data_IF_630298179311
#
_entry.id   IF_630298179311
#
_cell.length_a   1.000
_cell.length_b   1.000
_cell.length_c   1.000
_cell.angle_alpha   90.00
_cell.angle_beta   90.00
_cell.angle_gamma   90.00
#
_symmetry.space_group_name_H-M   'P 1'
#
loop_
_entity.id
_entity.type
_entity.pdbx_description
1 polymer ?
#
# COMPACT_ATOMS: atom_id res chain seq x y z
N UNK A 1 -25.84 15.55 -5.85
CA UNK A 1 -24.77 14.52 -6.51
C UNK A 1 -23.72 14.54 -6.42
N UNK A 2 -23.29 13.63 -5.34
CA UNK A 2 -21.54 13.68 -5.97
C UNK A 2 -21.09 13.50 -6.97
N UNK A 3 -19.79 14.13 -7.45
CA UNK A 3 -19.87 14.27 -8.41
C UNK A 3 -17.89 13.10 -8.51
N UNK A 4 -17.19 13.52 -7.49
CA UNK A 4 -16.05 12.95 -7.19
C UNK A 4 -15.69 12.65 -5.62
N UNK A 5 -15.29 11.62 -5.13
CA UNK A 5 -14.75 11.34 -4.05
C UNK A 5 -13.34 10.99 -3.79
N UNK A 6 -12.85 11.81 -3.68
CA UNK A 6 -11.22 11.04 -3.39
C UNK A 6 -10.72 10.45 -2.26
N UNK A 7 -10.35 9.61 -2.56
CA UNK A 7 -9.98 8.14 -1.19
C UNK A 7 -8.39 8.31 -1.39
N UNK A 8 -7.13 8.43 -0.19
CA UNK A 8 -5.86 8.96 -0.27
C UNK A 8 -5.27 9.20 1.11
N UNK A 9 -4.41 9.76 0.81
CA UNK A 9 -3.38 9.97 2.50
C UNK A 9 -3.50 8.38 3.70
N UNK A 10 -3.72 7.39 3.03
CA UNK A 10 -3.67 6.42 3.82
C UNK A 10 -4.10 4.84 3.20
N UNK A 11 -3.79 3.98 3.82
CA UNK A 11 -3.99 2.57 3.04
C UNK A 11 -5.84 2.95 2.71
N UNK A 12 -6.41 1.61 1.76
CA UNK A 12 -7.38 1.78 1.48
C UNK A 12 -8.28 0.24 1.20
N UNK A 13 -8.62 -0.08 2.36
CA UNK A 13 -9.07 -1.58 2.16
C UNK A 13 -10.21 -1.91 0.95
N UNK A 14 -9.52 -3.01 0.35
CA UNK A 14 -10.82 -3.43 -0.69
C UNK A 14 -11.72 -3.67 -0.86
N UNK A 15 -12.72 -3.74 0.25
CA UNK A 15 -13.46 -4.23 1.49
C UNK A 15 -13.96 -2.82 0.84
N UNK A 16 -13.65 -1.73 1.08
CA UNK A 16 -14.58 -0.33 0.72
C UNK A 16 -14.20 0.34 -0.60
N UNK A 17 -13.67 -0.22 -1.51
CA UNK A 17 -13.39 -0.23 -2.37
C UNK A 17 -14.61 -0.98 -3.29
N UNK A 18 -14.97 -2.21 -3.32
CA UNK A 18 -16.03 -3.12 -3.49
C UNK A 18 -16.82 -2.44 -2.47
N UNK A 19 -17.17 -1.99 -1.86
CA UNK A 19 -18.53 -1.07 -1.17
C UNK A 19 -19.04 0.35 -1.68
N UNK A 20 -18.11 0.87 -2.65
CA UNK A 20 -18.05 2.05 -3.10
C UNK A 20 -18.32 1.60 -4.58
N UNK A 21 -17.90 0.83 -5.11
CA UNK A 21 -18.66 0.28 -6.52
C UNK A 21 -19.75 -0.47 -6.48
N UNK A 22 -20.74 -1.61 -5.58
CA UNK A 22 -21.60 -1.80 -5.32
C UNK A 22 -22.80 -0.59 -6.09
N UNK A 23 -22.43 0.65 -4.97
CA UNK A 23 -23.29 1.89 -4.90
C UNK A 23 -22.90 2.82 -6.13
N UNK A 24 -21.95 2.22 -6.99
CA UNK A 24 -21.97 3.16 -8.37
C UNK A 24 -21.55 4.50 -8.00
N UNK A 25 -20.41 4.57 -7.16
CA UNK A 25 -20.06 5.89 -6.06
C UNK A 25 -19.01 6.33 -7.20
N UNK A 26 -18.73 7.77 -7.57
CA UNK A 26 -17.39 7.68 -8.36
C UNK A 26 -16.25 8.16 -7.43
N UNK A 27 -15.61 7.39 -7.20
CA UNK A 27 -14.46 7.15 -6.58
C UNK A 27 -12.96 7.41 -7.31
N UNK A 28 -12.04 8.06 -6.83
CA UNK A 28 -10.60 8.28 -7.19
C UNK A 28 -9.81 7.82 -6.38
N UNK A 29 -8.99 7.06 -6.43
CA UNK A 29 -7.97 6.64 -5.76
C UNK A 29 -6.90 7.61 -5.58
N UNK A 30 -5.92 7.97 -5.43
CA UNK A 30 -4.96 9.12 -5.12
C UNK A 30 -3.75 8.46 -4.57
N UNK A 31 -2.47 8.89 -4.67
CA UNK A 31 -1.26 8.81 -3.66
C UNK A 31 -0.42 10.21 -3.96
N UNK A 32 0.16 10.36 -2.53
CA UNK A 32 0.74 11.35 -2.56
C UNK A 32 1.06 11.95 -1.27
N UNK A 33 1.77 13.20 -1.01
CA UNK A 33 2.34 13.18 0.66
C UNK A 33 2.47 14.65 0.89
N UNK A 34 3.16 14.99 1.55
CA UNK A 34 3.03 16.38 2.02
C UNK A 34 4.21 17.12 1.65
N UNK A 35 5.42 16.30 1.07
CA UNK A 35 6.42 16.68 0.06
C UNK A 35 6.55 16.97 -1.09
N UNK A 36 5.11 16.07 -1.49
CA UNK A 36 4.87 16.37 -2.87
C UNK A 36 3.66 17.59 -3.20
N UNK A 37 3.22 17.79 -2.29
CA UNK A 37 2.18 19.03 -2.11
C UNK A 37 0.24 18.90 -2.74
N UNK A 38 0.05 17.50 -1.80
CA UNK A 38 -0.91 16.52 -1.93
C UNK A 38 -0.64 15.67 -2.89
N UNK A 39 -1.46 15.18 -3.74
CA UNK A 39 -1.46 13.91 -4.79
C UNK A 39 -1.05 14.14 -6.23
N UNK A 40 0.11 13.25 -6.45
CA UNK A 40 1.01 13.00 -7.84
C UNK A 40 0.85 11.62 -8.42
N UNK A 41 -0.19 11.33 -8.08
CA UNK A 41 -0.69 10.09 -8.73
C UNK A 41 -2.32 9.94 -8.32
N UNK A 42 -2.91 9.83 -9.18
CA UNK A 42 -4.83 9.04 -9.20
C UNK A 42 -4.98 8.78 -10.45
N UNK A 43 -6.65 8.02 -10.06
CA UNK A 43 -7.37 7.63 -11.38
C UNK A 43 -8.90 7.46 -10.99
N UNK A 44 -9.77 7.40 -11.85
CA UNK A 44 -10.93 7.20 -11.33
C UNK A 44 -11.28 5.65 -11.72
N UNK A 45 -11.54 4.76 -10.16
CA UNK A 45 -12.14 3.51 -10.28
C UNK A 45 -13.46 2.88 -10.97
N UNK A 46 -14.12 3.74 -11.08
CA UNK A 46 -14.97 3.49 -12.59
C UNK A 46 -14.75 2.93 -13.74
N UNK A 47 -13.84 3.54 -14.34
CA UNK A 47 -12.77 4.08 -15.25
C UNK A 47 -12.03 2.69 -15.72
N UNK A 48 -11.88 2.45 -14.74
CA UNK A 48 -10.67 1.30 -14.62
C UNK A 48 -10.68 0.47 -13.76
N UNK A 49 -12.22 -0.31 -13.54
CA UNK A 49 -12.30 -1.24 -12.61
C UNK A 49 -11.17 -2.56 -12.05
N UNK A 50 -10.58 -2.80 -13.59
CA UNK A 50 -9.39 -3.48 -13.58
C UNK A 50 -8.38 -3.36 -13.07
N UNK A 51 -8.17 -2.19 -12.70
CA UNK A 51 -6.33 -1.33 -12.08
C UNK A 51 -6.56 -1.02 -10.87
N UNK A 52 -8.09 -1.75 -9.47
CA UNK A 52 -8.58 -1.23 -8.42
C UNK A 52 -7.59 -1.36 -7.40
N UNK A 53 -6.41 -2.12 -7.56
CA UNK A 53 -5.49 -2.44 -6.75
C UNK A 53 -4.38 -1.30 -6.38
N UNK A 54 -4.11 -0.64 -8.40
CA UNK A 54 -3.47 0.86 -8.19
C UNK A 54 -3.36 1.95 -7.53
N UNK A 55 -2.64 2.60 -7.47
CA UNK A 55 -2.86 4.05 -6.69
C UNK A 55 -2.84 5.21 -7.74
N UNK A 56 -3.12 4.17 -9.59
CA UNK A 56 -3.55 5.39 -10.45
C UNK A 56 -2.23 5.78 -11.21
N UNK A 57 -2.09 6.39 -11.95
CA UNK A 57 -1.31 7.72 -12.97
C UNK A 57 -0.69 8.91 -12.72
N UNK A 58 0.47 9.09 -13.17
CA UNK A 58 1.06 10.32 -12.39
C UNK A 58 0.21 11.50 -12.97
N UNK A 59 -0.14 12.14 -12.53
CA UNK A 59 -0.80 13.68 -12.94
C UNK A 59 0.20 14.21 -13.98
N UNK A 60 -0.37 15.37 -14.54
CA UNK A 60 0.59 15.60 -15.56
C UNK A 60 1.99 16.87 -15.25
N UNK A 61 2.59 16.39 -15.35
CA UNK A 61 4.06 17.26 -14.95
C UNK A 61 4.40 16.29 -14.13
N UNK A 62 4.25 15.17 -13.84
CA UNK A 62 4.87 14.25 -12.35
C UNK A 62 5.43 13.10 -12.91
N UNK A 63 6.79 12.59 -12.27
CA UNK A 63 7.05 11.49 -12.86
C UNK A 63 7.05 10.31 -11.66
N UNK A 64 6.80 9.28 -12.45
CA UNK A 64 7.35 8.02 -11.02
C UNK A 64 8.12 7.06 -11.76
N UNK A 65 9.71 6.51 -10.53
CA UNK A 65 10.50 6.04 -11.40
C UNK A 65 10.46 5.03 -10.41
N UNK A 66 10.98 3.94 -10.87
CA UNK A 66 11.32 3.00 -9.54
C UNK A 66 13.03 2.20 -9.73
N UNK A 67 13.53 2.58 -8.18
CA UNK A 67 14.86 3.25 -8.50
C UNK A 67 15.26 1.52 -7.67
N UNK A 68 16.63 1.16 -8.62
CA UNK A 68 16.49 -0.46 -8.10
C UNK A 68 15.72 -1.42 -8.22
N UNK A 69 15.35 -1.63 -8.82
CA UNK A 69 14.14 -2.59 -9.19
C UNK A 69 14.69 -4.21 -9.71
N UNK A 70 13.91 -5.07 -8.84
CA UNK A 70 14.44 -6.46 -8.57
C UNK A 70 13.85 -6.98 -10.18
N UNK A 71 14.22 -8.08 -10.00
CA UNK A 71 13.32 -9.08 -11.12
C UNK A 71 12.14 -9.65 -11.81
N UNK A 72 11.29 -8.30 -10.73
CA UNK A 72 9.69 -8.49 -11.32
C UNK A 72 9.34 -6.90 -11.24
N UNK A 73 10.24 -5.96 -11.19
CA UNK A 73 10.22 -4.94 -11.60
C UNK A 73 9.78 -3.99 -9.90
N UNK A 74 10.05 -4.23 -8.94
CA UNK A 74 9.89 -3.83 -7.76
C UNK A 74 11.06 -3.23 -6.95
N UNK A 75 10.59 -1.98 -6.46
CA UNK A 75 11.58 -1.27 -6.47
C UNK A 75 11.33 0.35 -5.57
N UNK A 76 12.09 0.99 -5.20
CA UNK A 76 11.90 1.65 -4.77
C UNK A 76 11.68 3.26 -5.38
N UNK A 77 10.23 3.45 -5.03
CA UNK A 77 9.49 4.54 -5.82
C UNK A 77 9.88 5.98 -5.24
N UNK A 78 10.35 6.46 -6.57
CA UNK A 78 10.68 8.00 -6.84
C UNK A 78 9.96 8.74 -7.57
N UNK A 79 9.51 10.18 -7.17
CA UNK A 79 8.78 11.15 -7.50
C UNK A 79 9.72 11.83 -8.07
N UNK A 80 9.05 13.19 -9.16
CA UNK A 80 10.31 13.87 -9.91
C UNK A 80 8.95 14.74 -10.57
N UNK A 81 8.88 16.25 -10.45
CA UNK A 81 8.11 16.94 -11.08
C UNK A 81 7.93 18.25 -10.36
N UNK A 82 7.31 19.31 -10.84
CA UNK A 82 6.99 20.75 -9.93
C UNK A 82 6.16 20.59 -8.32
N UNK A 83 5.75 19.88 -8.46
CA UNK A 83 4.75 19.46 -6.83
C UNK A 83 5.81 18.63 -5.62
N UNK A 84 7.30 18.35 -6.51
CA UNK A 84 7.88 18.39 -5.27
C UNK A 84 8.31 19.02 -4.46
N UNK A 85 8.66 19.16 -3.09
CA UNK A 85 9.13 20.34 -2.41
C UNK A 85 10.72 20.73 -2.91
N UNK A 86 11.02 21.24 -1.94
CA UNK A 86 12.75 21.59 -2.64
C UNK A 86 13.15 21.31 -1.06
N UNK A 87 13.11 20.86 0.00
CA UNK A 87 13.48 20.17 0.87
C UNK A 87 12.99 20.96 2.29
N UNK A 88 13.60 19.71 3.25
CA UNK A 88 13.61 20.12 4.67
C UNK A 88 14.21 21.62 5.42
N UNK A 89 13.40 21.79 6.07
CA UNK A 89 14.52 23.15 7.00
C UNK A 89 15.06 22.39 7.81
N UNK A 90 16.39 22.81 8.15
CA UNK A 90 17.66 22.80 8.43
C UNK A 90 18.39 21.11 7.50
N UNK A 91 18.12 20.85 6.52
CA UNK A 91 18.29 20.03 5.84
C UNK A 91 18.93 20.61 4.23
N UNK A 92 19.55 18.94 3.73
CA UNK A 92 20.13 19.46 2.26
C UNK A 92 18.74 19.99 1.27
N UNK A 93 18.78 20.27 0.12
CA UNK A 93 17.89 20.49 -0.58
C UNK A 93 17.52 19.02 -1.47
N UNK A 94 16.05 19.19 -1.51
CA UNK A 94 16.18 17.49 -2.58
C UNK A 94 16.14 18.36 -3.85
N UNK A 95 17.34 17.90 -4.59
CA UNK A 95 17.12 18.38 -6.33
C UNK A 95 16.18 18.06 -7.32
N UNK A 96 15.04 17.86 -6.64
CA UNK A 96 13.71 17.33 -7.72
C UNK A 96 13.46 15.63 -7.86
N UNK A 97 14.37 15.04 -7.00
CA UNK A 97 13.85 13.51 -7.06
C UNK A 97 13.81 12.86 -5.43
N UNK A 98 12.73 13.09 -5.67
CA UNK A 98 12.27 12.59 -3.89
C UNK A 98 11.80 10.97 -3.56
N UNK A 99 12.78 10.34 -2.94
CA UNK A 99 12.45 8.88 -2.52
C UNK A 99 11.54 9.19 -1.64
N UNK A 100 10.58 8.51 -1.53
CA UNK A 100 8.96 8.39 -1.09
C UNK A 100 9.21 7.74 0.07
N UNK A 101 10.33 6.60 0.47
CA UNK A 101 10.04 5.62 1.36
C UNK A 101 9.27 4.22 0.75
N UNK A 102 8.79 4.39 -0.03
CA UNK A 102 7.36 3.31 -0.42
C UNK A 102 8.07 2.65 -1.40
N UNK A 103 7.33 1.21 -1.40
CA UNK A 103 8.07 0.02 -2.66
C UNK A 103 6.72 -0.31 -2.88
N UNK A 104 7.24 -0.42 -4.69
CA UNK A 104 5.79 -0.86 -5.27
C UNK A 104 6.56 -0.73 -6.43
N UNK A 105 5.53 -0.99 -8.20
CA UNK A 105 6.25 -0.94 -9.15
C UNK A 105 5.54 -0.07 -10.40
N UNK A 106 5.61 -0.04 -11.41
CA UNK A 106 4.87 0.73 -12.20
C UNK A 106 4.17 -0.60 -12.90
N UNK A 107 2.90 -0.70 -13.72
CA UNK A 107 2.83 -1.81 -14.68
C UNK A 107 3.00 -1.16 -16.16
N UNK A 108 2.92 -2.13 -17.64
CA UNK A 108 2.88 -1.37 -18.58
C UNK A 108 2.25 -0.55 -19.02
N UNK A 109 1.00 -0.24 -18.26
CA UNK A 109 -0.22 0.90 -18.72
C UNK A 109 0.10 2.11 -18.00
N UNK A 110 1.04 1.98 -16.96
CA UNK A 110 1.69 3.46 -16.39
C UNK A 110 1.04 3.46 -14.68
N UNK A 111 -0.05 2.19 -14.52
CA UNK A 111 -0.43 2.67 -13.19
C UNK A 111 0.14 2.12 -12.15
N UNK A 112 0.72 3.13 -10.61
CA UNK A 112 1.75 2.68 -9.76
C UNK A 112 0.69 1.96 -8.95
N UNK A 113 1.79 1.25 -8.43
CA UNK A 113 1.37 -0.06 -7.06
C UNK A 113 2.24 0.13 -6.08
N UNK A 114 1.90 0.30 -4.97
CA UNK A 114 1.95 0.59 -3.43
C UNK A 114 1.97 -0.76 -2.76
N UNK A 115 3.21 -1.52 -2.78
CA UNK A 115 3.17 -2.67 -1.55
C UNK A 115 3.53 -2.61 -0.29
N UNK A 116 4.82 -1.56 0.46
CA UNK A 116 4.73 -1.47 1.46
C UNK A 116 5.59 0.08 1.39
N UNK A 117 5.51 0.33 2.82
CA UNK A 117 6.85 1.12 3.24
C UNK A 117 8.21 0.62 3.37
N UNK A 118 9.05 1.38 3.36
CA UNK A 118 10.68 0.49 3.28
C UNK A 118 10.76 0.00 4.96
N UNK A 119 10.47 1.07 5.56
CA UNK A 119 10.48 0.86 6.96
C UNK A 119 9.45 -0.25 7.66
N UNK A 120 8.90 -0.79 7.12
CA UNK A 120 7.62 -1.92 7.49
C UNK A 120 7.85 -3.14 6.71
N UNK A 121 9.02 -2.80 6.07
CA UNK A 121 9.58 -4.67 5.07
C UNK A 121 10.03 -5.68 6.35
N UNK A 122 9.74 -6.55 6.17
CA UNK A 122 10.11 -7.61 7.28
C UNK A 122 10.43 -8.75 6.26
N UNK A 123 12.20 -8.33 6.92
CA UNK A 123 13.20 -9.58 6.36
C UNK A 123 12.80 -10.70 6.85
N UNK A 124 12.19 -11.91 6.31
CA UNK A 124 12.51 -13.20 6.85
C UNK A 124 13.56 -14.15 6.71
N UNK A 125 14.37 -14.59 7.30
CA UNK A 125 15.16 -15.53 6.37
C UNK A 125 15.72 -15.09 5.34
N UNK A 126 15.81 -13.62 5.18
CA UNK A 126 16.24 -13.05 3.44
C UNK A 126 15.12 -13.33 2.56
N UNK A 127 14.19 -13.68 3.28
CA UNK A 127 12.82 -13.47 2.19
C UNK A 127 11.95 -12.06 2.86
N UNK A 128 11.61 -11.22 2.06
CA UNK A 128 10.63 -10.09 1.76
C UNK A 128 9.46 -10.34 2.22
N UNK A 129 8.49 -9.73 3.33
CA UNK A 129 7.20 -10.20 3.45
C UNK A 129 6.78 -8.92 3.47
N UNK A 130 6.03 -8.56 2.81
CA UNK A 130 5.16 -7.53 2.84
C UNK A 130 3.81 -7.17 3.88
N UNK A 131 3.81 -6.45 4.88
CA UNK A 131 2.89 -6.74 5.90
C UNK A 131 1.39 -6.08 5.41
N UNK A 132 1.48 -5.59 4.79
CA UNK A 132 0.31 -4.80 4.07
C UNK A 132 -0.55 -6.50 3.14
N UNK A 133 0.59 -7.22 2.40
CA UNK A 133 -0.59 -8.23 1.89
C UNK A 133 -1.02 -9.08 2.89
N UNK A 134 -0.47 -9.51 4.24
CA UNK A 134 -1.21 -9.75 5.32
C UNK A 134 -2.18 -9.26 5.93
N UNK A 135 -2.44 -8.13 6.11
CA UNK A 135 -3.23 -7.25 6.57
C UNK A 135 -4.23 -6.97 5.35
N UNK A 136 -4.50 -7.22 4.24
CA UNK A 136 -5.34 -7.46 3.51
C UNK A 136 -5.85 -8.26 3.31
N UNK A 137 -5.52 -9.56 3.39
CA UNK A 137 -5.87 -10.92 3.69
C UNK A 137 -7.08 -10.83 4.99
N UNK A 138 -6.31 -10.64 6.11
CA UNK A 138 -7.19 -10.45 7.36
C UNK A 138 -8.20 -9.84 7.11
N UNK A 139 -8.58 -8.39 6.97
CA UNK A 139 -9.25 -7.83 6.22
C UNK A 139 -10.59 -8.35 5.41
N UNK A 140 -10.05 -9.16 5.05
CA UNK A 140 -11.43 -10.25 4.52
C UNK A 140 -12.84 -10.93 5.21
N UNK A 141 -12.23 -11.16 6.05
CA UNK A 141 -12.85 -11.89 7.42
C UNK A 141 -13.50 -10.75 7.70
N UNK A 142 -15.07 -11.26 7.98
CA UNK A 142 -15.73 -9.65 8.22
C UNK A 142 -15.73 -9.55 9.27
N UNK A 143 -15.77 -10.68 10.54
CA UNK A 143 -15.41 -10.10 11.92
C UNK A 143 -14.28 -9.03 12.44
N UNK A 144 -12.72 -9.03 11.69
CA UNK A 144 -12.24 -7.88 11.79
C UNK A 144 -12.64 -6.67 11.82
N UNK A 145 -12.42 -5.69 12.79
CA UNK A 145 -12.45 -4.38 12.29
C UNK A 145 -11.17 -3.54 11.77
N UNK A 146 -9.84 -3.97 12.41
CA UNK A 146 -8.86 -3.54 12.55
C UNK A 146 -7.49 -4.60 12.78
N UNK A 147 -6.31 -4.33 11.37
CA UNK A 147 -5.68 -5.32 12.32
C UNK A 147 -4.54 -4.46 11.62
N UNK A 148 -3.20 -5.15 12.04
CA UNK A 148 -1.64 -4.57 12.01
C UNK A 148 -0.42 -6.07 11.78
N UNK A 149 -0.19 -5.97 11.04
CA UNK A 149 1.09 -6.70 11.01
C UNK A 149 2.49 -5.54 11.28
N UNK A 150 3.43 -6.23 12.10
CA UNK A 150 4.77 -5.50 12.57
C UNK A 150 5.71 -6.63 12.37
N UNK A 151 7.26 -6.00 12.27
CA UNK A 151 8.57 -7.00 12.74
C UNK A 151 8.70 -7.08 14.13
N UNK A 152 8.83 -8.89 14.49
CA UNK A 152 9.33 -8.76 15.72
C UNK A 152 10.64 -9.43 15.30
N UNK A 153 11.80 -9.53 16.34
CA UNK A 153 12.68 -10.16 16.46
C UNK A 153 12.88 -11.87 16.43
N UNK A 154 13.26 -12.49 15.91
CA UNK A 154 13.94 -13.87 15.70
C UNK A 154 14.77 -14.16 15.73
N UNK A 155 15.50 -14.91 16.62
CA UNK A 155 16.76 -15.59 16.44
C UNK A 155 16.76 -16.67 15.69
N UNK A 156 16.01 -17.30 14.62
CA UNK A 156 16.65 -17.90 13.50
C UNK A 156 16.50 -17.29 11.91
N UNK A 157 15.13 -16.46 12.52
CA UNK A 157 14.70 -15.62 10.63
C UNK A 157 15.24 -14.59 10.96
N UNK A 158 15.82 -13.81 11.99
CA UNK A 158 16.08 -12.47 11.86
C UNK A 158 15.07 -11.29 12.30
N UNK A 159 13.87 -11.74 11.36
CA UNK A 159 12.32 -11.01 11.71
C UNK A 159 11.48 -12.14 11.18
N UNK A 160 10.19 -11.89 12.33
CA UNK A 160 8.82 -12.80 11.79
C UNK A 160 7.58 -11.84 12.26
N UNK A 161 6.63 -11.96 11.13
CA UNK A 161 5.60 -11.24 11.07
C UNK A 161 4.66 -11.15 12.37
N UNK A 162 4.65 -10.57 13.13
CA UNK A 162 3.57 -10.47 14.29
C UNK A 162 2.28 -9.85 13.60
N UNK A 163 1.29 -10.24 14.39
CA UNK A 163 0.02 -10.31 14.16
C UNK A 163 -1.34 -9.97 14.60
N UNK A 164 -1.71 -8.37 14.70
CA UNK A 164 -2.56 -7.75 15.87
C UNK A 164 -3.66 -7.92 15.57
N UNK A 165 -5.31 -8.22 15.70
CA UNK A 165 -6.29 -7.95 15.53
C UNK A 165 -7.05 -7.46 16.28
N UNK A 166 -8.06 -6.41 16.11
CA UNK A 166 -9.09 -5.86 16.44
C UNK A 166 -10.54 -6.52 15.82
N UNK A 167 -10.88 -6.71 16.52
CA UNK A 167 -12.79 -7.48 16.50
C UNK A 167 -13.82 -6.32 16.36
N UNK A 168 -14.90 -6.57 16.06
CA UNK A 168 -16.05 -5.88 15.73
C UNK A 168 -16.70 -6.09 17.17
N UNK A 169 -17.48 -5.50 17.25
CA UNK A 169 -18.23 -5.61 19.07
C UNK A 169 -18.82 -7.01 18.86
N UNK A 170 -18.96 -7.77 19.63
CA UNK A 170 -19.54 -9.52 20.00
C UNK A 170 -18.66 -10.42 19.42
N UNK A 171 -17.95 -9.98 18.05
CA UNK A 171 -17.06 -10.99 17.23
C UNK A 171 -16.06 -11.32 18.22
N UNK A 172 -15.08 -12.54 18.14
CA UNK A 172 -13.99 -13.36 18.17
C UNK A 172 -13.86 -14.24 17.07
N UNK A 173 -12.45 -14.48 17.21
CA UNK A 173 -11.37 -15.61 16.24
C UNK A 173 -10.60 -15.55 17.01
N UNK A 174 -9.95 -17.22 17.28
CA UNK A 174 -9.05 -17.52 18.10
C UNK A 174 -7.39 -17.75 16.98
N UNK A 175 -6.33 -17.39 17.18
CA UNK A 175 -5.54 -17.00 16.37
C UNK A 175 -5.26 -18.53 15.81
N UNK A 176 -5.92 -19.80 15.96
CA UNK A 176 -5.43 -20.80 15.41
C UNK A 176 -6.06 -21.06 14.40
N UNK A 177 -7.50 -20.27 14.01
CA UNK A 177 -8.54 -20.08 12.77
C UNK A 177 -7.68 -19.17 12.57
N UNK A 178 -7.23 -17.96 12.57
CA UNK A 178 -6.86 -16.95 11.80
C UNK A 178 -5.72 -17.50 10.79
N UNK A 179 -4.50 -18.43 11.08
CA UNK A 179 -3.60 -18.86 11.05
C UNK A 179 -3.76 -20.09 10.07
N UNK A 180 -4.88 -21.13 10.42
CA UNK A 180 -5.50 -21.59 9.10
C UNK A 180 -6.18 -21.25 8.30
N UNK A 181 -6.83 -20.04 8.05
CA UNK A 181 -7.08 -19.33 7.28
C UNK A 181 -6.33 -18.15 6.14
N UNK A 182 -5.49 -17.79 7.06
CA UNK A 182 -3.86 -16.98 6.34
C UNK A 182 -3.14 -18.46 5.13
N UNK A 183 -2.60 -19.32 5.71
CA UNK A 183 -1.91 -20.57 5.37
C UNK A 183 -2.18 -21.24 4.39
N UNK A 184 -3.87 -20.89 3.59
CA UNK A 184 -4.56 -21.49 2.76
C UNK A 184 -4.25 -20.42 1.84
N UNK A 185 -3.81 -19.21 2.12
CA UNK A 185 -3.84 -18.12 0.06
C UNK A 185 -2.15 -17.56 0.46
N UNK A 186 -1.50 -17.64 1.59
CA UNK A 186 0.01 -17.40 1.40
C UNK A 186 0.76 -18.26 1.28
N UNK A 187 2.19 -18.13 0.57
CA UNK A 187 3.17 -19.09 0.58
C UNK A 187 3.91 -19.36 2.24
N UNK A 188 4.45 -20.62 2.76
CA UNK A 188 4.51 -21.19 3.62
C UNK A 188 5.89 -20.45 4.34
N UNK A 189 6.48 -19.29 4.07
CA UNK A 189 7.34 -18.67 4.58
C UNK A 189 6.75 -17.44 4.97
N UNK A 190 5.64 -17.07 4.68
CA UNK A 190 5.02 -15.61 5.15
C UNK A 190 3.85 -15.80 6.17
#
# INVERSE_FOLDING_TARGET
>A
KLRVILLGGEFIPMALIDACEKKSLPIYKTYGMTETFSQSVTFSVLDYPHKRDSVGKSLPGMQVRIDNPDADGVGEIHLTGPMVMTGYIDKEPIDGDLNTDDIGYVDEDGFVYILNRRKDLIISGGENIYPKELEDLVYTLPSVKECAVVPVPDPKWGQVPALFVAFHDGESMTADEILSFMTKSLAKYK
#
